data_IF_795635730837
#
_entry.id   IF_795635730837
#
_cell.length_a   1.000
_cell.length_b   1.000
_cell.length_c   1.000
_cell.angle_alpha   90.00
_cell.angle_beta   90.00
_cell.angle_gamma   90.00
#
_symmetry.space_group_name_H-M   'P 1'
#
loop_
_entity.id
_entity.type
_entity.pdbx_description
1 polymer ?
#
# COMPACT_ATOMS: atom_id res chain seq x y z
N UNK A 1 34.71 10.59 22.20
CA UNK A 1 34.49 10.13 20.83
C UNK A 1 33.55 10.24 20.44
N UNK A 2 33.32 11.39 19.04
CA UNK A 2 31.69 11.40 18.44
C UNK A 2 31.58 10.53 17.39
N UNK A 3 30.53 9.36 17.97
CA UNK A 3 30.34 8.50 16.80
C UNK A 3 29.56 8.93 15.23
N UNK A 4 30.53 8.83 14.84
CA UNK A 4 29.39 9.68 13.18
C UNK A 4 28.44 8.80 13.40
N UNK A 5 27.68 9.17 13.09
CA UNK A 5 25.85 7.77 12.70
C UNK A 5 25.76 8.54 11.26
N UNK A 6 27.03 7.56 10.33
CA UNK A 6 26.71 7.37 9.27
C UNK A 6 25.06 7.00 8.19
N UNK A 7 24.26 8.12 8.24
CA UNK A 7 22.64 6.94 7.83
C UNK A 7 23.09 6.82 6.69
N UNK A 8 22.78 5.62 6.73
CA UNK A 8 22.79 4.48 5.14
C UNK A 8 21.74 4.94 4.71
N UNK A 9 21.24 6.15 3.86
CA UNK A 9 20.17 6.28 3.17
C UNK A 9 20.26 5.20 1.54
N UNK A 10 18.93 4.58 1.52
CA UNK A 10 18.78 3.50 0.61
C UNK A 10 19.26 4.34 -0.90
N UNK A 11 20.03 3.96 -1.49
CA UNK A 11 20.67 4.53 -2.60
C UNK A 11 19.73 4.28 -3.91
N UNK A 12 19.31 5.29 -4.07
CA UNK A 12 18.52 4.81 -5.32
C UNK A 12 19.40 5.44 -6.85
N UNK A 13 19.97 4.29 -8.09
CA UNK A 13 20.54 5.46 -8.79
C UNK A 13 19.25 5.39 -10.25
N UNK A 14 18.85 6.46 -10.31
CA UNK A 14 17.52 6.88 -10.82
C UNK A 14 17.11 7.33 -12.07
N UNK A 15 16.73 6.76 -13.19
CA UNK A 15 16.25 7.41 -13.90
C UNK A 15 14.56 7.11 -13.87
N UNK A 16 14.13 6.89 -12.62
CA UNK A 16 13.03 6.93 -12.36
C UNK A 16 12.22 7.96 -11.62
N UNK A 17 10.43 8.21 -12.33
CA UNK A 17 10.27 9.81 -11.51
C UNK A 17 8.86 9.72 -10.22
N UNK A 18 9.03 8.38 -9.74
CA UNK A 18 7.75 8.23 -8.65
C UNK A 18 8.20 7.55 -7.20
N UNK A 19 8.43 8.43 -6.56
CA UNK A 19 7.85 8.19 -4.97
C UNK A 19 6.42 8.26 -4.60
N UNK A 20 6.07 7.62 -3.12
CA UNK A 20 4.45 8.11 -2.99
C UNK A 20 4.78 9.54 -1.79
N UNK A 21 3.72 10.33 -2.31
CA UNK A 21 3.36 11.51 -1.79
C UNK A 21 2.26 11.22 -0.66
N UNK A 22 2.38 10.94 1.20
CA UNK A 22 1.53 11.25 1.56
C UNK A 22 0.86 12.67 1.20
N UNK A 23 -0.90 13.13 1.08
CA UNK A 23 -1.68 14.09 0.65
C UNK A 23 -1.55 15.01 1.91
N UNK A 24 -1.39 14.69 2.92
CA UNK A 24 -1.76 15.59 4.63
C UNK A 24 -0.57 16.08 4.15
N UNK A 25 0.80 16.52 3.98
CA UNK A 25 1.79 17.59 4.08
C UNK A 25 1.95 18.23 3.28
N UNK A 26 0.69 19.10 2.65
CA UNK A 26 0.41 20.08 2.12
C UNK A 26 1.09 21.53 2.41
N UNK A 27 1.05 21.40 3.37
CA UNK A 27 1.48 22.76 4.08
C UNK A 27 3.26 22.46 5.09
N UNK A 28 4.17 22.35 4.74
CA UNK A 28 5.45 22.36 5.04
C UNK A 28 6.63 22.38 4.45
N UNK A 29 6.76 23.46 3.71
CA UNK A 29 7.97 23.39 3.13
C UNK A 29 9.48 23.26 4.41
N UNK A 30 10.88 22.27 4.15
CA UNK A 30 11.83 22.08 4.02
C UNK A 30 12.07 22.00 5.98
N UNK A 31 12.04 20.73 6.48
CA UNK A 31 12.59 20.21 7.85
C UNK A 31 13.34 18.66 7.00
N UNK A 32 14.50 18.94 7.45
CA UNK A 32 15.54 17.41 7.38
C UNK A 32 15.23 16.86 8.08
N UNK A 33 15.31 15.50 7.54
CA UNK A 33 15.54 14.30 8.25
C UNK A 33 14.05 12.87 7.64
N UNK A 34 13.22 13.69 7.04
CA UNK A 34 12.00 11.89 6.56
C UNK A 34 12.45 11.99 5.24
N UNK A 35 13.04 10.69 4.54
CA UNK A 35 13.05 10.72 3.08
C UNK A 35 12.27 10.49 2.31
N UNK A 36 11.79 11.46 1.15
CA UNK A 36 10.79 11.51 0.35
C UNK A 36 10.02 10.12 -0.17
N UNK A 37 8.99 9.65 0.23
CA UNK A 37 8.11 8.56 0.14
C UNK A 37 8.29 7.57 0.77
N UNK A 38 8.66 7.39 2.01
CA UNK A 38 8.15 6.61 2.88
C UNK A 38 7.45 7.29 4.00
N UNK A 39 6.35 5.87 4.13
CA UNK A 39 5.26 6.22 4.77
C UNK A 39 5.44 5.27 6.60
N UNK A 40 5.06 6.54 7.57
CA UNK A 40 5.45 5.10 8.53
C UNK A 40 4.38 4.61 9.20
N UNK A 41 4.51 3.43 9.70
CA UNK A 41 3.41 2.70 9.94
C UNK A 41 3.67 2.53 11.50
N UNK A 42 2.34 2.52 11.71
CA UNK A 42 1.83 3.40 13.70
C UNK A 42 0.75 2.29 13.90
N UNK A 43 1.72 1.54 14.96
CA UNK A 43 0.27 0.71 15.70
C UNK A 43 -0.99 1.48 15.88
N UNK A 44 -1.95 0.88 15.93
CA UNK A 44 -3.37 1.41 16.67
C UNK A 44 -3.76 1.62 17.94
N UNK A 45 -3.61 2.94 18.54
CA UNK A 45 -4.23 2.70 19.78
C UNK A 45 -5.24 2.24 20.26
N UNK A 46 -6.09 1.63 19.59
CA UNK A 46 -6.94 0.42 20.29
C UNK A 46 -6.95 -0.90 20.53
N UNK A 47 -5.35 -1.41 19.89
CA UNK A 47 -4.93 -2.81 20.10
C UNK A 47 -3.61 -2.77 21.11
N UNK A 48 -3.48 -4.15 22.00
CA UNK A 48 -2.94 -3.81 22.86
C UNK A 48 -1.93 -4.85 22.48
N UNK A 49 -0.99 -4.05 21.97
CA UNK A 49 0.83 -4.55 21.54
C UNK A 49 1.38 -5.39 22.59
N UNK A 50 1.08 -6.77 21.99
CA UNK A 50 1.60 -6.96 22.95
C UNK A 50 3.87 -7.61 22.85
N UNK A 51 4.46 -6.85 23.35
CA UNK A 51 5.39 -6.34 22.97
C UNK A 51 5.74 -4.46 23.62
N UNK A 52 5.15 -3.69 23.69
CA UNK A 52 5.52 -2.65 24.71
C UNK A 52 5.90 -2.78 25.49
N UNK A 53 6.94 -2.71 26.24
CA UNK A 53 7.45 -3.09 27.63
C UNK A 53 7.15 -1.47 28.44
N UNK A 54 7.02 -2.27 29.42
CA UNK A 54 6.90 -1.24 30.57
C UNK A 54 6.70 0.39 30.44
N UNK A 55 5.49 0.55 30.77
CA UNK A 55 5.42 2.20 30.55
C UNK A 55 4.16 3.06 30.58
N UNK A 56 3.30 2.53 30.06
CA UNK A 56 1.52 3.22 29.46
C UNK A 56 0.72 1.87 29.96
N UNK A 57 -0.29 2.33 30.35
CA UNK A 57 -1.21 0.99 30.78
C UNK A 57 -1.54 0.31 29.14
N UNK A 58 -1.44 -0.93 29.73
CA UNK A 58 -2.40 -1.72 28.79
C UNK A 58 -3.68 -1.41 28.77
N UNK A 59 -3.78 -0.91 27.07
CA UNK A 59 -5.53 -0.98 27.01
C UNK A 59 -5.88 -1.80 26.74
N UNK A 60 -7.32 -2.16 27.14
CA UNK A 60 -7.93 -3.99 26.54
C UNK A 60 -8.26 -3.52 24.75
N UNK A 61 -8.36 -4.59 24.35
CA UNK A 61 -8.69 -4.70 22.92
C UNK A 61 -10.17 -4.14 22.60
N UNK A 62 -10.29 -3.21 21.83
CA UNK A 62 -11.61 -2.91 21.47
C UNK A 62 -12.66 -3.91 21.21
N UNK A 63 -13.51 -3.54 21.45
CA UNK A 63 -14.69 -4.46 20.82
C UNK A 63 -14.36 -4.99 19.48
N UNK A 64 -14.30 -6.05 19.04
CA UNK A 64 -14.14 -6.86 17.48
C UNK A 64 -12.99 -6.24 17.02
N UNK A 65 -11.93 -6.39 17.99
CA UNK A 65 -10.59 -5.81 17.04
C UNK A 65 -9.59 -6.70 16.99
N UNK A 66 -9.63 -8.13 17.94
CA UNK A 66 -8.66 -9.33 17.79
C UNK A 66 -8.82 -9.42 16.64
N UNK A 67 -9.64 -10.07 15.95
CA UNK A 67 -9.43 -10.37 14.37
C UNK A 67 -8.94 -10.01 13.70
N UNK A 68 -9.00 -8.71 13.84
CA UNK A 68 -7.67 -7.87 13.10
C UNK A 68 -6.01 -8.18 13.33
N UNK A 69 -6.03 -9.07 14.22
CA UNK A 69 -4.39 -9.77 14.34
C UNK A 69 -4.61 -10.52 13.56
N UNK A 70 -5.44 -11.48 13.75
CA UNK A 70 -5.44 -12.66 12.89
C UNK A 70 -5.61 -13.13 11.33
N UNK A 71 -6.20 -11.48 10.85
CA UNK A 71 -7.10 -11.65 9.43
C UNK A 71 -6.06 -10.47 8.35
N UNK A 72 -5.72 -8.74 8.95
CA UNK A 72 -5.37 -8.18 8.18
C UNK A 72 -4.12 -7.93 8.03
N UNK A 73 -3.55 -7.77 7.17
CA UNK A 73 -2.34 -7.56 6.91
C UNK A 73 -1.97 -5.97 6.64
N UNK A 74 -1.62 -5.61 5.22
CA UNK A 74 -0.97 -3.93 5.33
C UNK A 74 -2.91 -2.94 5.66
N UNK A 75 -2.66 -2.17 6.10
CA UNK A 75 -3.85 -1.41 6.56
C UNK A 75 -3.66 -0.14 6.58
N UNK A 76 -5.03 0.80 6.33
CA UNK A 76 -5.27 2.45 6.55
C UNK A 76 -6.14 2.65 7.78
N UNK A 77 -6.29 3.44 8.68
CA UNK A 77 -6.90 3.24 9.75
C UNK A 77 -7.09 5.25 9.81
N UNK A 78 -8.07 5.47 10.70
CA UNK A 78 -8.95 6.87 11.35
C UNK A 78 -9.67 6.47 12.16
N UNK A 79 -9.57 7.67 12.72
CA UNK A 79 -10.43 8.17 14.11
C UNK A 79 -10.86 9.29 13.73
N UNK A 80 -12.61 8.66 13.19
CA UNK A 80 -13.04 10.51 12.50
C UNK A 80 -13.64 10.99 13.90
N UNK A 81 -13.51 10.92 15.07
CA UNK A 81 -13.45 11.74 16.32
C UNK A 81 -15.17 12.11 16.09
N UNK A 82 -16.01 11.47 15.80
CA UNK A 82 -17.20 11.46 15.89
C UNK A 82 -18.11 10.13 15.61
N UNK A 83 -19.38 10.14 16.02
CA UNK A 83 -19.93 8.80 16.08
C UNK A 83 -20.59 8.75 14.32
N UNK A 84 -20.03 7.18 14.26
CA UNK A 84 -20.59 6.71 13.24
C UNK A 84 -22.47 6.50 13.23
N UNK A 85 -22.85 6.59 12.09
CA UNK A 85 -24.13 5.97 11.82
C UNK A 85 -24.24 4.55 10.74
N UNK A 86 -23.84 3.58 11.70
CA UNK A 86 -23.54 2.16 11.00
C UNK A 86 -24.50 1.67 9.94
N UNK A 87 -26.07 2.21 10.18
CA UNK A 87 -27.19 1.73 9.01
C UNK A 87 -26.64 2.68 7.62
N UNK A 88 -26.19 3.96 7.65
CA UNK A 88 -25.77 4.71 6.54
C UNK A 88 -24.54 3.67 5.82
N UNK A 89 -23.09 3.66 7.02
CA UNK A 89 -22.54 3.00 6.66
C UNK A 89 -22.41 1.55 5.71
N UNK A 90 -23.18 0.78 6.57
CA UNK A 90 -23.68 -0.54 6.04
C UNK A 90 -23.98 -0.74 4.54
N UNK A 91 -24.37 0.78 4.02
CA UNK A 91 -24.83 0.82 2.09
C UNK A 91 -23.82 0.80 1.36
N UNK A 92 -22.57 0.53 1.79
CA UNK A 92 -21.68 0.57 0.48
C UNK A 92 -20.95 -0.21 0.75
N UNK A 93 -21.14 -1.33 2.24
CA UNK A 93 -20.31 -2.99 2.08
C UNK A 93 -21.50 -3.68 0.99
N UNK A 94 -20.07 -4.53 0.33
CA UNK A 94 -20.63 -5.52 -0.64
C UNK A 94 -20.94 -6.88 -0.23
N UNK A 95 -20.03 -6.78 0.40
CA UNK A 95 -20.39 -8.09 1.44
C UNK A 95 -20.15 -7.79 3.07
N UNK A 96 -21.22 -8.17 3.64
CA UNK A 96 -21.23 -7.94 5.39
C UNK A 96 -20.86 -9.52 5.81
N UNK A 97 -19.93 -9.14 6.54
CA UNK A 97 -19.11 -10.97 7.14
C UNK A 97 -19.86 -10.56 8.29
N UNK A 98 -19.66 -9.89 9.01
CA UNK A 98 -20.03 -9.35 10.77
C UNK A 98 -20.77 -8.38 10.87
N UNK A 99 -21.62 -8.49 11.40
CA UNK A 99 -22.53 -6.94 12.15
C UNK A 99 -23.11 -7.05 13.42
N UNK A 100 -23.06 -6.05 14.47
CA UNK A 100 -23.31 -5.88 15.77
C UNK A 100 -23.66 -4.18 15.59
N UNK A 101 -24.51 -4.23 17.05
CA UNK A 101 -24.95 -2.80 17.18
C UNK A 101 -24.02 -1.31 17.63
N UNK A 102 -22.67 -2.66 17.59
CA UNK A 102 -21.17 -1.48 17.80
C UNK A 102 -20.20 -1.48 16.55
N UNK A 103 -20.21 -2.59 15.56
CA UNK A 103 -19.41 -2.43 14.40
C UNK A 103 -19.94 -3.29 13.45
N UNK A 104 -19.05 -2.75 12.06
CA UNK A 104 -19.24 -3.93 10.93
C UNK A 104 -18.11 -4.25 10.48
N UNK A 105 -18.17 -5.29 9.58
CA UNK A 105 -16.88 -6.10 9.24
C UNK A 105 -17.48 -6.53 7.62
N UNK A 106 -16.69 -6.37 6.88
CA UNK A 106 -17.10 -6.98 5.56
C UNK A 106 -16.37 -5.92 4.16
N UNK A 107 -16.83 -6.49 2.95
CA UNK A 107 -15.91 -5.64 1.88
C UNK A 107 -16.44 -4.55 1.16
N UNK A 108 -15.84 -3.87 0.87
CA UNK A 108 -16.04 -2.43 0.20
C UNK A 108 -15.96 -2.40 -1.28
N UNK A 109 -16.66 -2.21 -2.18
CA UNK A 109 -16.62 -2.01 -3.37
C UNK A 109 -15.74 -0.46 -3.68
N UNK A 110 -14.30 -0.73 -4.44
CA UNK A 110 -13.65 -0.10 -5.01
C UNK A 110 -14.02 0.77 -6.38
N UNK A 111 -14.51 2.14 -6.58
CA UNK A 111 -14.73 2.56 -7.78
C UNK A 111 -13.77 2.40 -8.72
N UNK A 112 -13.99 1.66 -10.25
CA UNK A 112 -13.26 1.99 -11.07
C UNK A 112 -12.35 0.50 -11.09
N UNK A 113 -12.42 -0.49 -10.12
CA UNK A 113 -12.03 -1.91 -9.74
C UNK A 113 -12.79 -3.01 -10.01
N UNK A 114 -12.39 -3.64 -10.05
CA UNK A 114 -13.27 -5.54 -10.13
C UNK A 114 -13.41 -5.96 -9.02
N UNK A 115 -14.51 -6.52 -8.52
CA UNK A 115 -14.46 -7.18 -7.10
C UNK A 115 -12.93 -7.99 -6.30
N UNK A 116 -12.46 -8.48 -7.33
CA UNK A 116 -11.14 -9.03 -6.74
C UNK A 116 -10.06 -8.08 -5.84
N UNK A 117 -10.50 -6.50 -6.43
CA UNK A 117 -9.60 -5.87 -5.60
C UNK A 117 -10.69 -4.81 -4.50
N UNK A 118 -11.33 -4.97 -3.91
CA UNK A 118 -12.18 -4.90 -3.07
C UNK A 118 -11.27 -4.64 -1.91
N UNK A 119 -11.50 -3.64 -0.71
CA UNK A 119 -10.78 -3.56 0.28
C UNK A 119 -11.84 -4.34 1.57
N UNK A 120 -11.29 -4.79 2.60
CA UNK A 120 -12.23 -5.06 3.61
C UNK A 120 -12.28 -4.16 4.63
N UNK A 121 -12.98 -3.71 5.08
CA UNK A 121 -13.24 -2.39 6.16
C UNK A 121 -13.90 -2.88 7.66
N UNK A 122 -13.37 -2.60 8.96
CA UNK A 122 -14.16 -2.48 9.75
C UNK A 122 -14.49 -1.23 10.01
N UNK A 123 -15.88 -0.65 10.64
CA UNK A 123 -16.44 -0.21 10.62
C UNK A 123 -16.83 0.48 12.32
N UNK A 124 -16.13 1.16 13.40
CA UNK A 124 -16.69 0.75 14.79
C UNK A 124 -17.85 1.96 14.86
N UNK A 125 -18.54 2.40 15.61
CA UNK A 125 -20.23 3.54 15.78
C UNK A 125 -18.98 4.84 16.42
N UNK A 126 -17.94 4.55 16.81
CA UNK A 126 -17.12 5.55 18.07
C UNK A 126 -16.48 6.39 17.24
N UNK A 127 -16.01 6.33 16.01
CA UNK A 127 -15.48 6.81 14.74
C UNK A 127 -14.42 6.15 14.21
N UNK A 128 -14.09 4.64 14.51
CA UNK A 128 -13.01 4.05 14.13
C UNK A 128 -13.39 3.53 12.56
N UNK A 129 -12.44 3.90 11.81
CA UNK A 129 -12.58 2.85 10.86
C UNK A 129 -11.04 2.51 9.94
N UNK A 130 -11.20 1.22 9.70
CA UNK A 130 -9.87 0.46 9.22
C UNK A 130 -10.10 -0.20 8.03
N UNK A 131 -9.47 0.02 6.88
CA UNK A 131 -9.52 -0.27 5.60
C UNK A 131 -7.89 -1.34 5.60
N UNK A 132 -8.36 -2.85 4.59
CA UNK A 132 -7.12 -3.22 4.98
C UNK A 132 -7.14 -4.47 3.89
N UNK A 133 -6.22 -5.01 3.24
CA UNK A 133 -6.13 -6.05 2.60
C UNK A 133 -5.70 -7.66 3.82
N UNK A 134 -6.00 -8.77 3.07
CA UNK A 134 -6.06 -9.92 4.28
C UNK A 134 -4.66 -10.20 4.13
N UNK A 135 -3.87 -10.88 5.54
CA UNK A 135 -2.47 -11.23 5.44
C UNK A 135 -1.86 -12.25 4.44
N UNK A 136 -2.60 -12.58 3.86
CA UNK A 136 -2.46 -13.56 2.53
C UNK A 136 -2.05 -13.06 1.20
N UNK A 137 -1.91 -11.63 1.43
CA UNK A 137 -2.13 -10.36 0.28
C UNK A 137 -0.72 -9.75 0.41
N UNK A 138 -0.08 -9.75 -0.89
CA UNK A 138 0.86 -8.85 -0.84
C UNK A 138 0.38 -6.89 -0.60
N UNK A 139 1.69 -6.69 0.03
CA UNK A 139 1.25 -5.02 1.04
C UNK A 139 1.83 -4.02 -0.60
N UNK A 140 1.91 -4.61 -1.78
CA UNK A 140 1.86 -3.94 -3.43
C UNK A 140 0.45 -3.86 -3.63
N UNK A 141 -0.79 -4.77 -3.18
CA UNK A 141 -1.67 -4.68 -4.07
C UNK A 141 -2.47 -3.11 -3.43
N UNK A 142 -2.02 -2.56 -2.51
CA UNK A 142 -2.33 -1.38 -2.03
C UNK A 142 -2.38 -0.08 -2.99
N UNK A 143 -1.58 0.20 -4.39
CA UNK A 143 -1.34 0.76 -5.25
C UNK A 143 -2.41 0.73 -6.21
N UNK A 144 -2.84 2.22 -5.75
CA UNK A 144 -3.78 2.48 -6.96
C UNK A 144 -3.27 2.97 -8.38
N UNK A 145 -3.37 2.30 -9.08
CA UNK A 145 -3.03 2.45 -10.63
C UNK A 145 -3.64 3.59 -11.64
N UNK A 146 -5.28 3.62 -11.30
CA UNK A 146 -6.30 4.26 -11.91
C UNK A 146 -5.98 5.90 -11.25
N UNK A 147 -5.45 6.06 -10.33
CA UNK A 147 -4.70 7.66 -9.89
C UNK A 147 -3.69 7.97 -10.07
N UNK A 148 -3.01 7.08 -10.78
CA UNK A 148 -1.48 7.26 -10.89
C UNK A 148 -1.41 7.84 -12.64
N UNK A 149 -1.27 9.21 -12.58
CA UNK A 149 -1.25 9.48 -13.67
C UNK A 149 -0.06 10.56 -14.39
N UNK A 150 0.21 11.09 -14.95
CA UNK A 150 1.08 11.53 -16.38
C UNK A 150 2.20 12.26 -15.15
N UNK A 151 1.44 13.07 -13.97
CA UNK A 151 2.48 13.73 -12.89
C UNK A 151 3.51 12.87 -12.09
N UNK A 152 3.15 11.63 -12.22
CA UNK A 152 4.02 10.41 -11.87
C UNK A 152 4.38 10.31 -10.49
N UNK A 153 3.06 10.80 -9.78
CA UNK A 153 2.67 10.24 -8.27
C UNK A 153 1.94 9.47 -7.98
N UNK A 154 2.01 8.85 -7.05
CA UNK A 154 0.90 8.24 -5.82
C UNK A 154 0.22 9.06 -4.81
N UNK A 155 -1.06 9.48 -5.14
CA UNK A 155 -1.30 10.62 -4.45
C UNK A 155 -2.31 9.97 -3.47
N UNK A 156 -2.89 8.36 -3.36
CA UNK A 156 -3.72 7.74 -2.70
C UNK A 156 -3.56 6.30 -2.63
N UNK A 157 -3.93 5.81 -2.34
CA UNK A 157 -3.92 4.02 -2.24
C UNK A 157 -5.35 3.57 -2.08
N UNK A 158 -5.51 2.25 -2.58
CA UNK A 158 -6.71 1.55 -2.62
C UNK A 158 -7.46 1.45 -1.52
N UNK A 159 -6.35 1.13 -0.15
CA UNK A 159 -7.08 1.70 1.56
C UNK A 159 -7.89 2.59 1.54
N UNK A 160 -7.00 3.72 1.34
CA UNK A 160 -7.93 5.20 0.86
C UNK A 160 -9.12 5.57 0.50
N UNK A 161 -9.19 5.09 -0.85
CA UNK A 161 -10.45 5.09 -1.60
C UNK A 161 -11.65 4.36 -0.96
N UNK A 162 -11.24 3.13 -0.34
CA UNK A 162 -12.65 1.93 0.44
C UNK A 162 -12.84 2.64 1.50
N UNK A 163 -11.76 4.00 2.17
CA UNK A 163 -12.17 4.30 3.32
C UNK A 163 -13.02 5.73 3.24
N UNK A 164 -13.01 6.34 1.96
CA UNK A 164 -13.37 7.60 1.26
C UNK A 164 -14.61 6.98 1.07
N UNK A 165 -14.78 5.81 0.89
CA UNK A 165 -16.18 5.50 0.34
C UNK A 165 -17.23 5.67 1.50
N UNK A 166 -16.53 4.79 2.53
CA UNK A 166 -16.79 4.18 3.87
C UNK A 166 -17.15 5.58 4.31
N UNK A 167 -16.34 7.03 4.56
CA UNK A 167 -17.17 7.88 5.24
C UNK A 167 -17.91 8.56 4.72
N UNK A 168 -17.70 8.73 3.13
CA UNK A 168 -19.21 9.40 2.83
C UNK A 168 -20.09 9.07 2.97
N UNK A 169 -20.28 7.47 2.77
CA UNK A 169 -21.71 7.11 3.13
C UNK A 169 -22.32 7.40 4.35
N UNK A 170 -21.40 7.34 5.54
CA UNK A 170 -22.05 7.84 6.50
C UNK A 170 -22.08 9.16 6.82
N UNK A 171 -21.03 10.07 6.21
CA UNK A 171 -21.52 11.54 6.03
C UNK A 171 -20.39 12.04 6.81
N UNK A 172 -19.37 11.18 7.58
CA UNK A 172 -18.35 11.76 8.26
C UNK A 172 -16.84 12.02 7.34
N UNK A 173 -16.00 13.42 7.82
CA UNK A 173 -15.19 13.85 7.34
C UNK A 173 -14.08 12.77 7.61
N UNK A 174 -12.82 12.44 6.31
CA UNK A 174 -11.72 11.35 6.32
C UNK A 174 -10.77 12.72 6.68
N UNK A 175 -10.35 11.95 8.01
CA UNK A 175 -9.06 12.61 8.78
C UNK A 175 -7.74 11.83 9.11
N UNK A 176 -6.88 12.59 9.19
CA UNK A 176 -5.47 11.72 9.99
C UNK A 176 -5.63 10.69 10.02
N UNK A 177 -5.17 9.84 8.32
CA UNK A 177 -5.36 8.60 8.08
C UNK A 177 -3.96 8.44 8.38
N UNK A 178 -3.51 6.55 9.14
CA UNK A 178 -2.23 6.38 9.49
C UNK A 178 -2.19 4.89 8.89
N UNK A 179 -0.90 4.28 8.49
CA UNK A 179 -1.18 2.82 8.35
C UNK A 179 -0.01 1.91 8.94
N UNK A 180 -0.60 0.55 9.29
CA UNK A 180 -0.07 -0.47 9.96
C UNK A 180 -0.55 -1.64 8.81
N UNK A 181 0.83 -2.64 9.62
CA UNK A 181 0.76 -3.82 8.93
C UNK A 181 0.46 -5.06 10.52
N UNK A 182 -0.61 -5.66 10.17
CA UNK A 182 -1.21 -6.40 11.56
C UNK A 182 0.01 -8.03 11.36
N UNK A 183 0.09 -8.44 10.16
CA UNK A 183 1.10 -9.50 10.05
C UNK A 183 2.47 -9.09 10.19
N UNK A 184 2.77 -7.86 10.10
CA UNK A 184 4.61 -7.31 10.78
C UNK A 184 4.35 -6.27 11.46
N UNK A 185 3.82 -6.99 12.96
CA UNK A 185 3.89 -5.40 14.01
C UNK A 185 4.72 -4.60 14.43
N UNK A 186 6.39 -5.38 14.03
CA UNK A 186 7.13 -4.69 14.49
C UNK A 186 7.80 -3.91 12.92
N UNK A 187 7.48 -3.87 11.79
CA UNK A 187 7.43 -2.67 10.68
C UNK A 187 7.20 -0.97 11.20
N UNK A 188 8.33 -0.69 10.53
CA UNK A 188 7.72 0.91 11.13
C UNK A 188 8.10 1.65 9.91
N UNK A 189 8.07 1.18 8.55
CA UNK A 189 8.16 1.98 7.37
C UNK A 189 7.09 1.23 6.36
N UNK A 190 6.99 1.67 5.19
CA UNK A 190 6.12 1.15 3.93
C UNK A 190 7.02 2.55 3.13
N UNK A 191 7.83 1.93 1.86
CA UNK A 191 8.53 2.55 1.20
C UNK A 191 7.68 2.00 -0.27
N UNK A 192 7.51 2.46 -1.34
CA UNK A 192 7.03 2.33 -2.75
C UNK A 192 8.06 2.77 -3.97
N UNK A 193 8.99 2.29 -4.76
CA UNK A 193 9.27 2.82 -5.65
C UNK A 193 8.84 1.76 -6.88
N UNK A 194 8.10 3.11 -7.50
CA UNK A 194 7.16 2.92 -8.81
C UNK A 194 7.95 4.00 -10.12
N UNK A 195 7.94 3.30 -11.62
CA UNK A 195 7.58 3.84 -12.96
C UNK A 195 7.40 3.32 -13.32
N UNK A 196 6.91 4.06 -14.52
CA UNK A 196 6.44 3.94 -15.54
C UNK A 196 6.69 4.24 -17.25
N UNK A 197 6.01 3.80 -18.02
CA UNK A 197 6.26 3.76 -19.43
C UNK A 197 4.81 4.07 -20.75
N UNK A 198 4.90 5.37 -20.13
CA UNK A 198 3.68 5.87 -20.95
C UNK A 198 3.15 5.49 -23.09
N UNK A 199 4.07 4.91 -22.64
CA UNK A 199 4.13 4.38 -24.53
C UNK A 199 5.32 3.22 -24.74
N UNK A 200 4.70 2.48 -26.21
CA UNK A 200 5.75 0.87 -26.29
C UNK A 200 6.83 1.11 -26.52
N UNK A 201 7.72 0.00 -25.31
CA UNK A 201 9.51 0.10 -25.23
C UNK A 201 9.40 -0.34 -23.90
N UNK A 202 10.91 0.28 -23.22
CA UNK A 202 10.95 -0.58 -22.14
C UNK A 202 11.89 0.55 -20.81
N UNK A 203 11.16 0.66 -19.70
CA UNK A 203 12.17 1.40 -18.81
C UNK A 203 12.92 0.49 -17.55
N UNK A 204 13.94 1.09 -17.15
CA UNK A 204 15.01 0.30 -15.97
C UNK A 204 15.01 0.89 -14.74
N UNK A 205 15.55 0.62 -13.60
CA UNK A 205 15.78 1.34 -12.67
C UNK A 205 16.48 0.69 -11.61
N UNK A 206 17.41 1.05 -10.93
CA UNK A 206 18.17 0.22 -9.77
C UNK A 206 17.57 0.46 -8.45
N UNK A 207 17.60 -0.52 -8.09
CA UNK A 207 17.45 -0.49 -6.31
C UNK A 207 18.48 -0.99 -5.45
N UNK A 208 18.65 -0.89 -4.41
CA UNK A 208 19.76 -1.84 -3.60
C UNK A 208 19.03 -1.26 -1.79
N UNK A 209 18.65 -2.61 -1.61
CA UNK A 209 18.56 -2.75 -0.12
C UNK A 209 19.57 -2.82 1.17
N UNK A 210 19.51 -2.16 1.93
CA UNK A 210 20.66 -2.11 2.85
C UNK A 210 20.81 -3.15 3.55
N UNK A 211 21.70 -3.54 4.25
CA UNK A 211 21.92 -4.71 5.02
C UNK A 211 21.79 -4.47 6.38
N UNK A 212 21.87 -3.04 6.94
CA UNK A 212 21.46 -2.85 8.04
C UNK A 212 19.92 -2.61 8.11
N UNK A 213 19.55 -2.89 7.28
CA UNK A 213 17.55 -2.67 7.74
C UNK A 213 16.89 -4.48 7.99
N UNK A 214 15.95 -4.39 8.80
CA UNK A 214 14.93 -5.85 8.88
C UNK A 214 13.87 -5.83 7.81
N UNK A 215 14.07 -5.89 6.60
CA UNK A 215 12.64 -6.34 5.58
C UNK A 215 11.50 -7.28 6.30
N UNK A 216 10.47 -7.21 6.43
CA UNK A 216 9.55 -8.22 6.45
C UNK A 216 8.94 -8.87 5.77
N UNK A 217 8.86 -7.72 4.75
CA UNK A 217 7.87 -7.82 3.04
C UNK A 217 8.77 -6.57 2.14
N UNK A 218 8.86 -8.00 0.82
CA UNK A 218 8.76 -7.16 -0.22
C UNK A 218 8.24 -8.12 -1.47
N UNK A 219 7.32 -7.03 -2.19
CA UNK A 219 5.96 -7.02 -3.47
C UNK A 219 6.78 -6.57 -4.31
N UNK A 220 5.72 -6.76 -4.97
CA UNK A 220 5.65 -6.08 -6.58
C UNK A 220 4.30 -5.58 -6.96
N UNK A 221 4.17 -4.89 -7.80
CA UNK A 221 2.78 -4.68 -8.40
C UNK A 221 3.19 -4.14 -9.82
N UNK A 222 2.37 -4.67 -10.48
CA UNK A 222 2.92 -4.56 -12.60
C UNK A 222 1.56 -4.41 -12.94
N UNK A 223 1.35 -3.25 -13.56
CA UNK A 223 0.13 -2.61 -14.49
C UNK A 223 0.02 -2.49 -15.53
N UNK A 224 -0.67 -2.84 -16.59
CA UNK A 224 -0.97 -2.59 -17.65
C UNK A 224 -2.30 -1.58 -18.60
N UNK A 225 -2.53 -0.49 -18.90
CA UNK A 225 -3.35 0.27 -19.37
C UNK A 225 -3.77 -0.51 -20.34
N UNK A 226 -5.07 -0.54 -20.91
CA UNK A 226 -5.52 -1.06 -22.33
C UNK A 226 -4.74 0.04 -23.50
N UNK A 227 -4.99 -0.67 -24.75
CA UNK A 227 -4.41 0.30 -26.12
C UNK A 227 -6.07 -0.59 -26.95
N UNK A 228 -5.88 0.49 -28.24
CA UNK A 228 -6.81 0.43 -29.32
C UNK A 228 -6.43 -0.67 -29.88
N UNK A 229 -6.60 -1.95 -29.92
CA UNK A 229 -7.43 -3.38 -31.35
C UNK A 229 -5.81 -4.07 -31.37
N UNK A 230 -5.41 -4.08 -30.51
CA UNK A 230 -3.80 -5.28 -30.49
C UNK A 230 -3.82 -5.67 -28.86
N UNK A 231 -3.20 -7.16 -29.34
CA UNK A 231 -2.67 -8.15 -28.41
C UNK A 231 -1.70 -7.07 -26.89
N UNK A 232 -1.89 -6.75 -25.94
CA UNK A 232 -0.78 -6.15 -25.37
C UNK A 232 -0.34 -7.33 -24.33
N UNK A 233 1.42 -6.72 -24.49
CA UNK A 233 2.33 -7.78 -23.47
C UNK A 233 3.20 -6.96 -23.19
N UNK A 234 2.99 -7.17 -21.36
CA UNK A 234 4.16 -6.39 -20.41
C UNK A 234 4.59 -7.32 -19.58
N UNK A 235 5.90 -7.09 -19.41
CA UNK A 235 6.75 -8.06 -18.78
C UNK A 235 7.44 -7.12 -18.01
N UNK A 236 7.37 -7.78 -16.24
CA UNK A 236 8.49 -7.10 -15.27
C UNK A 236 9.57 -8.12 -14.86
N UNK A 237 10.76 -7.55 -14.63
CA UNK A 237 11.68 -8.15 -14.59
C UNK A 237 12.76 -7.50 -13.46
N UNK A 238 13.42 -8.82 -12.96
CA UNK A 238 14.55 -8.25 -11.78
C UNK A 238 15.93 -8.86 -12.30
N UNK A 239 16.83 -8.22 -12.40
CA UNK A 239 17.83 -8.82 -12.84
C UNK A 239 18.26 -9.55 -14.41
N UNK A 240 17.24 -9.54 -15.29
CA UNK A 240 17.17 -10.32 -16.65
C UNK A 240 16.29 -11.27 -16.25
N UNK A 241 15.38 -11.45 -15.14
CA UNK A 241 14.47 -12.47 -14.64
C UNK A 241 13.49 -11.94 -14.95
N UNK A 242 12.85 -12.62 -15.68
CA UNK A 242 11.00 -12.47 -15.71
C UNK A 242 10.25 -12.68 -14.32
N UNK A 243 9.76 -12.11 -13.51
CA UNK A 243 8.63 -12.16 -12.29
C UNK A 243 7.28 -12.32 -12.74
N UNK A 244 6.92 -11.11 -13.76
CA UNK A 244 5.56 -10.94 -14.21
C UNK A 244 5.08 -10.85 -15.42
N UNK A 245 4.19 -11.12 -16.18
CA UNK A 245 3.71 -11.17 -17.57
C UNK A 245 2.20 -10.66 -17.20
N UNK A 246 1.88 -9.43 -17.94
CA UNK A 246 0.23 -9.13 -18.25
C UNK A 246 0.74 -9.55 -20.08
N UNK A 247 -0.29 -10.25 -20.41
CA UNK A 247 -0.78 -10.78 -21.60
C UNK A 247 -2.27 -10.96 -21.91
N UNK A 248 -2.81 -10.09 -22.55
CA UNK A 248 -4.39 -9.81 -22.73
C UNK A 248 -5.00 -9.37 -24.05
N UNK A 249 -5.81 -9.22 -24.41
CA UNK A 249 -7.27 -9.56 -25.67
C UNK A 249 -7.07 -7.70 -25.05
N UNK A 250 -7.25 -6.99 -26.45
CA UNK A 250 -7.35 -5.59 -26.39
C UNK A 250 -9.02 -5.50 -25.72
N UNK A 251 -9.56 -6.11 -25.57
CA UNK A 251 -11.16 -5.92 -24.93
C UNK A 251 -11.27 -6.14 -23.52
N UNK A 252 -10.07 -6.23 -22.80
CA UNK A 252 -10.35 -7.19 -21.38
C UNK A 252 -9.76 -5.92 -20.23
N UNK A 253 -9.44 -4.79 -20.80
CA UNK A 253 -9.34 -3.21 -20.07
C UNK A 253 -8.28 -3.49 -19.26
N UNK A 254 -7.76 -2.51 -17.82
CA UNK A 254 -6.94 -2.90 -17.36
C UNK A 254 -6.86 -4.08 -16.22
N UNK A 255 -5.52 -4.12 -16.42
CA UNK A 255 -4.56 -5.32 -15.53
C UNK A 255 -3.72 -5.01 -14.81
N UNK A 256 -3.77 -5.66 -13.69
CA UNK A 256 -3.15 -5.34 -12.30
C UNK A 256 -2.33 -6.88 -12.01
N UNK A 257 -1.24 -7.02 -11.82
CA UNK A 257 -0.60 -8.47 -11.40
C UNK A 257 0.19 -7.67 -9.97
N UNK A 258 0.31 -8.37 -9.00
CA UNK A 258 1.15 -8.06 -7.86
C UNK A 258 1.64 -9.47 -7.27
N UNK A 259 2.82 -9.51 -6.77
CA UNK A 259 3.30 -11.20 -5.63
C UNK A 259 4.28 -10.68 -5.32
N UNK A 260 4.37 -11.62 -3.88
CA UNK A 260 5.79 -11.72 -3.32
C UNK A 260 6.96 -12.12 -3.74
N UNK A 261 8.12 -11.55 -3.86
CA UNK A 261 9.64 -11.54 -3.86
C UNK A 261 10.39 -12.05 -2.46
N UNK A 262 10.75 -13.16 -2.93
CA UNK A 262 11.97 -13.98 -2.32
C UNK A 262 13.08 -12.89 -2.09
N UNK A 263 13.58 -13.70 -0.35
CA UNK A 263 14.67 -12.99 -0.38
C UNK A 263 16.23 -13.07 -1.79
N UNK A 264 16.25 -13.90 -2.18
CA UNK A 264 16.86 -14.20 -3.50
C UNK A 264 16.55 -13.37 -4.68
N UNK A 265 15.80 -13.12 -5.11
CA UNK A 265 15.13 -12.36 -5.86
C UNK A 265 15.58 -10.74 -5.45
N UNK A 266 15.25 -9.90 -4.83
CA UNK A 266 15.57 -9.14 -3.98
C UNK A 266 16.68 -8.78 -2.87
N UNK A 267 17.89 -9.85 -3.49
CA UNK A 267 18.87 -9.56 -2.23
C UNK A 267 19.52 -8.48 -1.66
N UNK A 268 19.83 -8.09 -0.37
CA UNK A 268 20.92 -6.90 0.67
C UNK A 268 22.04 -6.58 -0.05
N UNK A 269 22.40 -5.39 0.27
CA UNK A 269 23.44 -4.66 -0.22
C UNK A 269 24.03 -5.33 -1.68
N UNK A 270 23.31 -5.63 -2.17
CA UNK A 270 23.90 -5.70 -4.05
C UNK A 270 22.70 -4.69 -5.18
N UNK A 271 22.72 -4.03 -5.91
CA UNK A 271 22.28 -3.34 -6.99
C UNK A 271 21.04 -4.03 -7.88
N UNK A 272 20.35 -4.07 -7.94
CA UNK A 272 19.27 -4.68 -8.44
C UNK A 272 18.54 -4.11 -9.61
N UNK A 273 18.34 -4.33 -11.24
CA UNK A 273 18.02 -3.86 -12.17
C UNK A 273 16.46 -4.27 -11.65
N UNK A 274 15.59 -3.02 -11.70
CA UNK A 274 13.96 -3.62 -12.33
C UNK A 274 13.82 -3.04 -13.60
N UNK A 275 13.09 -3.71 -14.36
CA UNK A 275 12.76 -3.64 -16.16
C UNK A 275 11.42 -3.83 -15.98
N UNK A 276 10.89 -2.85 -16.71
CA UNK A 276 9.65 -3.17 -17.53
C UNK A 276 9.56 -3.13 -18.71
N UNK A 277 8.87 -3.77 -19.44
CA UNK A 277 8.74 -3.57 -21.16
C UNK A 277 7.16 -3.56 -21.37
N UNK A 278 7.02 -2.63 -22.22
CA UNK A 278 5.49 -2.23 -22.76
C UNK A 278 5.21 -2.71 -24.31
N UNK A 279 4.74 -3.56 -24.86
CA UNK A 279 4.27 -4.02 -26.30
C UNK A 279 2.71 -3.25 -26.85
N UNK A 280 2.55 -2.81 -27.57
CA UNK A 280 1.42 -2.00 -28.08
C UNK A 280 0.34 -1.30 -26.51
N UNK A 281 1.25 -0.86 -25.86
CA UNK A 281 0.26 -0.73 -24.39
C UNK A 281 0.09 1.10 -24.58
N UNK A 282 -0.38 1.82 -23.88
CA UNK A 282 -0.63 2.86 -23.44
C UNK A 282 -0.09 3.36 -22.40
N UNK A 283 0.09 2.77 -21.24
CA UNK A 283 0.88 2.83 -20.14
C UNK A 283 1.34 1.39 -19.37
N UNK A 284 2.34 1.28 -19.33
CA UNK A 284 2.81 -0.20 -18.36
C UNK A 284 3.71 0.72 -16.81
N UNK A 285 3.27 0.00 -16.08
CA UNK A 285 3.63 0.74 -14.70
C UNK A 285 4.19 -0.63 -13.60
N UNK A 286 5.31 -0.02 -13.09
CA UNK A 286 5.95 -1.25 -11.90
C UNK A 286 5.71 -0.43 -10.96
N UNK A 287 6.00 -1.36 -9.36
CA UNK A 287 6.32 -0.64 -8.19
C UNK A 287 7.24 -2.08 -7.55
N UNK A 288 7.54 -1.94 -6.83
CA UNK A 288 8.39 -2.65 -5.76
C UNK A 288 7.97 -1.52 -4.36
N UNK A 289 7.48 -2.85 -3.61
CA UNK A 289 6.86 -2.19 -2.42
C UNK A 289 7.70 -3.09 -0.90
N UNK A 290 8.20 -2.16 -0.03
CA UNK A 290 9.07 -2.63 0.81
C UNK A 290 8.32 -2.43 2.19
N UNK A 291 8.08 -3.53 3.40
CA UNK A 291 7.73 -3.22 4.10
C UNK A 291 9.05 -3.35 5.24
N UNK A 292 9.36 -2.41 6.14
CA UNK A 292 10.80 -2.66 6.55
C UNK A 292 10.82 -2.07 8.23
N UNK A 293 12.04 -2.41 8.82
CA UNK A 293 12.16 -1.13 9.94
C UNK A 293 13.70 -0.86 9.49
N UNK A 294 14.26 0.16 9.94
CA UNK A 294 15.70 0.55 10.10
C UNK A 294 16.31 0.26 11.59
N UNK A 295 17.01 -0.45 11.70
CA UNK A 295 17.90 -1.04 12.49
C UNK A 295 18.67 -0.15 13.59
#
# INVERSE_FOLDING_TARGET
MKVLAVLTALVMVVSCTAVLYNSQDVEKGMGEGGGKGVISLVAPPFIGVAGAAEGGGSVAPRAGTTFLEEEAGISAYTDVEETIDLEKAKTVFRTIEYETDEYIIGSVALPDYPETEDVHAYVHKDGWIVTYYLNEEPAAKILDWADYGTDEKITGTKLEDGMSVVCNAAGVPMRNIKYYDFKYANADKLMVVADALWSPGTDTFKLKLPSDFVFYERSFSHYCRESEGNWIESDMYIDEKKISCIYQHPFIGEETNYGLLSPTQLSLAVFHTIKITGRNTRGTFDAIVLIYQEA
#
